data_IF_039609025150
#
_entry.id   IF_039609025150
#
_cell.length_a   1.000
_cell.length_b   1.000
_cell.length_c   1.000
_cell.angle_alpha   90.00
_cell.angle_beta   90.00
_cell.angle_gamma   90.00
#
_symmetry.space_group_name_H-M   'P 1'
#
loop_
_entity.id
_entity.type
_entity.pdbx_description
1 polymer ?
#
# COMPACT_ATOMS: atom_id res chain seq x y z
N UNK A 1 -64.85 -5.99 46.27
CA UNK A 1 -64.59 -4.46 45.75
C UNK A 1 -63.05 -4.36 45.11
N UNK A 2 -62.62 -4.98 43.93
CA UNK A 2 -60.95 -5.51 43.18
C UNK A 2 -60.27 -3.79 43.54
N UNK A 3 -59.58 -4.37 43.86
CA UNK A 3 -58.11 -2.35 43.46
C UNK A 3 -57.21 -3.66 42.35
N UNK A 4 -57.20 -3.13 41.45
CA UNK A 4 -56.49 -3.61 40.28
C UNK A 4 -54.84 -2.55 40.53
N UNK A 5 -53.92 -3.22 40.34
CA UNK A 5 -52.42 -2.43 39.99
C UNK A 5 -52.40 -2.08 38.86
N UNK A 6 -51.85 -0.43 38.76
CA UNK A 6 -51.67 -0.02 37.45
C UNK A 6 -50.71 -0.88 36.39
N UNK A 7 -50.94 -0.98 35.46
CA UNK A 7 -50.15 -1.74 34.80
C UNK A 7 -48.81 -0.83 34.67
N UNK A 8 -47.85 -1.23 34.51
CA UNK A 8 -46.47 -1.18 33.80
C UNK A 8 -46.49 -0.26 32.70
N UNK A 9 -46.37 0.52 31.78
CA UNK A 9 -46.51 0.92 30.61
C UNK A 9 -45.07 0.40 30.07
N UNK A 10 -45.47 -0.05 29.01
CA UNK A 10 -44.67 -0.82 28.17
C UNK A 10 -43.75 0.37 27.21
N UNK A 11 -42.21 0.58 27.70
CA UNK A 11 -41.70 1.59 27.57
C UNK A 11 -40.83 0.95 26.17
N UNK A 12 -41.56 1.64 25.21
CA UNK A 12 -41.20 1.28 23.46
C UNK A 12 -40.12 0.57 23.40
N UNK A 13 -39.54 -0.92 22.69
CA UNK A 13 -38.04 -1.12 22.00
C UNK A 13 -37.92 -0.07 20.96
N UNK A 14 -38.25 1.54 21.03
CA UNK A 14 -37.61 2.36 19.65
C UNK A 14 -36.21 3.10 20.55
N UNK A 15 -35.83 2.70 21.53
CA UNK A 15 -34.31 2.99 22.12
C UNK A 15 -33.39 2.08 22.02
N UNK A 16 -33.08 1.16 21.69
CA UNK A 16 -32.23 0.13 21.73
C UNK A 16 -31.66 -0.40 20.50
N UNK A 17 -30.67 0.67 19.58
CA UNK A 17 -30.33 0.08 18.10
C UNK A 17 -29.27 1.15 17.64
N UNK A 18 -29.33 2.41 18.52
CA UNK A 18 -28.07 3.39 17.80
C UNK A 18 -26.99 2.55 17.56
N UNK A 19 -26.52 1.28 17.74
CA UNK A 19 -24.92 0.57 17.44
C UNK A 19 -25.40 -0.45 17.11
N UNK A 20 -26.14 -0.79 16.51
CA UNK A 20 -26.32 -2.54 15.59
C UNK A 20 -25.38 -2.11 14.22
N UNK A 21 -24.48 -2.87 14.02
CA UNK A 21 -23.37 -3.29 12.83
C UNK A 21 -24.39 -3.61 11.52
N UNK A 22 -24.82 -2.81 10.43
CA UNK A 22 -25.72 -3.59 9.54
C UNK A 22 -25.66 -4.79 8.81
N UNK A 23 -26.16 -5.87 8.99
CA UNK A 23 -26.31 -7.28 7.94
C UNK A 23 -26.01 -6.94 6.81
N UNK A 24 -25.69 -6.18 6.01
CA UNK A 24 -25.13 -5.86 4.41
C UNK A 24 -24.48 -4.55 4.80
N UNK A 25 -23.19 -5.15 4.89
CA UNK A 25 -21.86 -3.90 4.96
C UNK A 25 -21.61 -3.10 3.93
N UNK A 26 -21.71 -4.05 2.53
CA UNK A 26 -21.62 -3.25 1.40
C UNK A 26 -22.51 -2.25 1.09
N UNK A 27 -23.72 -2.44 1.13
CA UNK A 27 -24.68 -1.18 1.42
C UNK A 27 -24.73 -0.06 1.95
N UNK A 28 -24.48 -0.42 3.18
CA UNK A 28 -24.43 0.41 4.15
C UNK A 28 -23.21 1.81 4.52
N UNK A 29 -21.79 0.77 3.50
CA UNK A 29 -21.06 1.80 3.06
C UNK A 29 -21.22 2.09 2.07
N UNK A 30 -21.87 2.03 1.15
CA UNK A 30 -22.06 2.72 -0.43
C UNK A 30 -23.47 3.80 0.16
N UNK A 31 -24.43 3.67 0.80
CA UNK A 31 -24.64 4.93 1.29
C UNK A 31 -24.12 5.70 2.30
N UNK A 32 -23.04 5.73 3.27
CA UNK A 32 -22.85 6.26 3.66
C UNK A 32 -21.26 7.14 3.60
N UNK A 33 -20.94 6.41 2.21
CA UNK A 33 -19.72 7.13 1.05
C UNK A 33 -20.81 8.52 0.32
N UNK A 34 -21.91 8.19 -0.14
CA UNK A 34 -22.65 9.51 -0.45
C UNK A 34 -23.58 10.29 0.79
N UNK A 35 -23.07 10.02 1.98
CA UNK A 35 -23.80 10.83 2.90
C UNK A 35 -22.33 11.48 3.13
N UNK A 36 -21.14 11.30 3.46
CA UNK A 36 -20.06 11.97 3.65
C UNK A 36 -19.56 12.75 2.31
N UNK A 37 -19.68 12.17 1.18
CA UNK A 37 -19.10 12.53 -0.05
C UNK A 37 -17.41 12.16 -0.01
N UNK A 38 -17.68 11.11 0.61
CA UNK A 38 -16.29 10.29 0.50
C UNK A 38 -15.99 9.38 -0.66
N UNK A 39 -14.58 9.27 -0.77
CA UNK A 39 -13.78 8.32 -1.78
C UNK A 39 -13.08 7.24 -0.98
N UNK A 40 -13.19 5.62 -1.44
CA UNK A 40 -12.83 4.91 -0.86
C UNK A 40 -11.18 4.74 -2.15
N UNK A 41 -9.99 4.55 -1.50
CA UNK A 41 -8.81 4.68 -2.38
C UNK A 41 -8.17 3.25 -1.36
N UNK A 42 -7.87 2.43 -2.20
CA UNK A 42 -7.67 0.69 -1.81
C UNK A 42 -6.51 0.72 -2.48
N UNK A 43 -5.05 -0.03 -1.66
CA UNK A 43 -4.47 -0.97 -2.49
C UNK A 43 -4.23 -2.31 -3.08
N UNK A 44 -3.68 -2.50 -3.83
CA UNK A 44 -4.16 -3.74 -4.82
C UNK A 44 -4.10 -4.95 -3.54
N UNK A 45 -3.05 -4.66 -2.15
CA UNK A 45 -2.96 -5.92 -1.06
C UNK A 45 -4.24 -5.89 -0.75
N UNK A 46 -5.14 -5.43 -0.55
CA UNK A 46 -6.15 -5.12 0.41
C UNK A 46 -7.16 -6.58 0.11
N UNK A 47 -8.25 -7.21 1.14
CA UNK A 47 -9.05 -8.10 0.70
C UNK A 47 -10.11 -8.11 -0.31
N UNK A 48 -10.63 -8.49 -1.35
CA UNK A 48 -10.96 -8.74 -2.46
C UNK A 48 -12.29 -8.02 -1.93
N UNK A 49 -12.85 -8.62 -1.44
CA UNK A 49 -14.42 -7.67 -0.90
C UNK A 49 -13.91 -5.92 -0.80
N UNK A 50 -12.77 -5.53 -0.03
CA UNK A 50 -12.30 -4.33 0.08
C UNK A 50 -12.04 -3.36 -1.37
N UNK A 51 -11.32 -4.21 -2.34
CA UNK A 51 -11.05 -3.93 -3.64
C UNK A 51 -12.28 -3.85 -3.99
N UNK A 52 -13.34 -4.34 -3.70
CA UNK A 52 -14.63 -4.22 -4.60
C UNK A 52 -15.80 -3.26 -4.45
N UNK A 53 -15.21 -2.87 -3.01
CA UNK A 53 -16.17 -1.47 -2.47
C UNK A 53 -15.24 0.26 -2.85
N UNK A 54 -14.10 -0.15 -3.25
CA UNK A 54 -12.92 1.10 -3.88
C UNK A 54 -13.47 1.80 -4.63
N UNK A 55 -13.69 2.83 -4.78
CA UNK A 55 -13.51 4.00 -6.11
C UNK A 55 -12.64 4.10 -7.03
N UNK A 56 -11.21 3.57 -6.05
CA UNK A 56 -9.98 3.38 -7.06
C UNK A 56 -9.23 2.37 -6.10
N UNK A 57 -8.52 1.46 -7.09
CA UNK A 57 -7.82 0.65 -7.04
C UNK A 57 -6.40 0.81 -7.81
N UNK A 58 -5.38 0.97 -6.50
CA UNK A 58 -3.78 1.04 -7.15
C UNK A 58 -2.83 1.08 -6.57
N UNK A 59 -1.38 1.07 -7.14
CA UNK A 59 0.12 1.10 -6.10
C UNK A 59 -0.10 2.34 -5.42
N UNK A 60 1.08 2.39 -4.84
CA UNK A 60 1.28 3.76 -3.88
C UNK A 60 1.46 5.17 -4.73
N UNK A 61 1.84 5.01 -5.75
CA UNK A 61 1.93 6.22 -7.18
C UNK A 61 0.54 6.73 -7.53
N UNK A 62 -0.12 5.60 -7.97
CA UNK A 62 -1.71 5.05 -8.46
C UNK A 62 -2.50 6.40 -7.33
N UNK A 63 -2.47 5.30 -6.12
CA UNK A 63 -3.12 6.19 -4.75
C UNK A 63 -2.80 7.29 -3.98
N UNK A 64 -1.60 7.81 -4.81
CA UNK A 64 -0.82 9.40 -4.46
C UNK A 64 -2.12 10.62 -5.83
N UNK A 65 -1.54 9.82 -6.91
CA UNK A 65 -2.37 10.55 -7.75
C UNK A 65 -3.72 10.80 -7.39
N UNK A 66 -4.52 9.93 -6.90
CA UNK A 66 -6.05 9.90 -7.06
C UNK A 66 -6.53 10.52 -5.97
N UNK A 67 -5.47 10.48 -4.92
CA UNK A 67 -5.82 11.75 -3.49
C UNK A 67 -5.64 12.52 -4.11
N UNK A 68 -4.79 13.46 -5.00
CA UNK A 68 -4.46 15.08 -5.20
C UNK A 68 -5.87 15.08 -5.92
N UNK A 69 -6.19 14.17 -7.17
CA UNK A 69 -7.33 14.59 -7.82
C UNK A 69 -8.92 14.52 -7.33
N UNK A 70 -9.03 13.84 -6.21
CA UNK A 70 -10.34 13.53 -5.67
C UNK A 70 -10.79 14.92 -5.37
N UNK A 71 -11.98 15.27 -5.43
CA UNK A 71 -12.91 16.51 -5.09
C UNK A 71 -13.69 15.55 -3.18
N UNK A 72 -13.91 14.67 -3.31
CA UNK A 72 -14.48 14.44 -1.90
C UNK A 72 -14.13 14.64 -0.43
N UNK A 73 -15.01 15.32 0.06
CA UNK A 73 -14.78 15.47 1.86
C UNK A 73 -14.10 15.08 2.33
N UNK A 74 -14.22 13.63 2.04
CA UNK A 74 -13.44 12.46 3.29
C UNK A 74 -13.06 11.49 2.23
N UNK A 75 -11.61 10.79 2.71
CA UNK A 75 -11.07 10.02 2.09
C UNK A 75 -10.69 8.61 2.97
N UNK A 76 -11.41 7.76 2.66
CA UNK A 76 -11.25 6.48 3.42
C UNK A 76 -9.97 5.63 2.80
N UNK A 77 -8.93 5.76 3.47
CA UNK A 77 -7.71 5.03 2.62
C UNK A 77 -7.45 3.43 3.65
N UNK A 78 -7.60 2.79 2.36
CA UNK A 78 -7.90 0.86 2.90
C UNK A 78 -6.29 0.86 2.32
N UNK A 79 -5.52 0.97 3.05
CA UNK A 79 -3.70 0.72 2.93
C UNK A 79 -3.23 0.48 4.91
N UNK A 80 -1.87 0.83 4.52
CA UNK A 80 -1.01 1.00 5.75
C UNK A 80 -0.63 2.75 6.18
N UNK A 81 -0.59 2.84 7.47
CA UNK A 81 -0.61 3.98 8.16
C UNK A 81 -0.17 5.03 7.16
N UNK A 82 1.46 5.17 6.62
CA UNK A 82 2.35 5.59 5.69
C UNK A 82 1.46 6.07 4.93
N UNK A 83 1.29 5.34 3.98
CA UNK A 83 -0.05 5.58 2.57
C UNK A 83 -1.26 6.36 2.94
N UNK A 84 -1.58 6.38 4.13
CA UNK A 84 -2.59 7.48 4.77
C UNK A 84 -2.29 8.79 5.12
N UNK A 85 -0.93 8.84 5.67
CA UNK A 85 -0.21 9.45 5.98
C UNK A 85 0.08 10.61 4.94
N UNK A 86 0.20 9.52 3.52
CA UNK A 86 0.55 10.16 2.32
C UNK A 86 -0.57 10.76 1.57
N UNK A 87 -2.01 10.09 2.19
CA UNK A 87 -3.24 10.97 1.28
C UNK A 87 -3.35 12.40 2.37
N UNK A 88 -3.07 12.52 3.58
CA UNK A 88 -3.18 13.57 4.59
C UNK A 88 -1.92 14.56 4.15
N UNK A 89 -1.20 14.62 3.30
CA UNK A 89 0.15 15.52 3.68
C UNK A 89 -0.84 16.03 2.46
N UNK A 90 -0.69 15.80 1.20
CA UNK A 90 -1.32 16.28 -0.12
C UNK A 90 -2.79 16.72 -0.04
N UNK A 91 -3.66 16.41 0.96
CA UNK A 91 -4.95 16.77 0.81
C UNK A 91 -5.32 17.25 2.75
N UNK A 92 -4.18 18.66 3.10
CA UNK A 92 -4.00 18.67 4.36
C UNK A 92 -5.47 18.71 5.39
N UNK A 93 -6.64 19.65 4.44
CA UNK A 93 -7.86 20.12 5.05
C UNK A 93 -9.02 19.23 4.70
N UNK A 94 -8.38 17.76 4.01
CA UNK A 94 -9.89 16.95 3.57
C UNK A 94 -9.25 15.83 5.18
N UNK A 95 -10.81 15.18 5.69
CA UNK A 95 -10.93 14.18 6.45
C UNK A 95 -10.10 12.89 5.72
N UNK A 96 -9.00 12.43 6.41
CA UNK A 96 -8.47 11.00 5.59
C UNK A 96 -8.82 10.37 7.18
N UNK A 97 -9.67 9.51 6.88
CA UNK A 97 -9.77 8.25 7.87
C UNK A 97 -8.77 6.77 7.52
N UNK A 98 -8.46 5.86 7.90
CA UNK A 98 -7.64 4.83 8.00
C UNK A 98 -8.39 3.64 9.46
N UNK A 99 -9.19 2.53 8.34
CA UNK A 99 -9.52 1.70 9.45
C UNK A 99 -9.21 1.19 10.70
N UNK A 100 -7.69 0.79 10.44
CA UNK A 100 -7.44 0.55 11.65
C UNK A 100 -5.77 1.12 11.98
N UNK A 101 -5.48 2.30 12.84
CA UNK A 101 -4.01 2.51 13.19
C UNK A 101 -3.01 1.80 13.21
N UNK A 102 -3.13 0.19 13.60
CA UNK A 102 -2.47 -0.92 14.02
C UNK A 102 -1.96 -1.14 12.26
N UNK A 103 -2.01 -0.78 11.18
CA UNK A 103 -1.78 -1.25 9.68
C UNK A 103 -0.63 -0.20 9.29
N UNK A 104 0.39 -0.92 10.35
CA UNK A 104 2.10 -0.08 10.17
C UNK A 104 2.42 -1.41 8.93
N UNK A 105 3.50 -0.83 9.01
CA UNK A 105 4.82 -1.42 8.08
C UNK A 105 6.12 -1.40 8.35
N UNK A 106 6.51 -2.78 8.16
CA UNK A 106 8.03 -3.95 8.64
C UNK A 106 8.89 -2.78 8.28
N UNK A 107 8.84 -2.40 6.80
CA UNK A 107 9.39 -1.70 5.83
C UNK A 107 10.23 -0.40 6.28
N UNK A 108 8.53 0.52 6.54
CA UNK A 108 8.92 2.33 7.10
C UNK A 108 9.30 2.13 8.28
N UNK A 109 9.01 0.95 9.20
CA UNK A 109 8.98 0.87 10.84
C UNK A 109 11.38 0.43 10.77
N UNK A 110 11.59 -0.15 9.77
CA UNK A 110 13.56 -0.51 9.40
C UNK A 110 13.87 0.57 9.21
N UNK A 111 13.30 2.17 9.28
CA UNK A 111 14.17 3.03 9.16
C UNK A 111 13.54 4.62 9.83
N UNK A 112 14.19 4.50 11.36
CA UNK A 112 13.68 5.10 12.33
C UNK A 112 14.30 6.41 12.22
N UNK A 113 13.63 7.52 12.25
CA UNK A 113 14.08 8.68 12.12
C UNK A 113 15.50 9.60 12.60
N UNK A 114 15.65 9.25 13.50
CA UNK A 114 16.59 10.08 14.16
C UNK A 114 17.67 9.01 13.87
N UNK A 115 17.33 8.11 13.57
CA UNK A 115 18.76 7.12 13.21
C UNK A 115 18.86 7.51 11.59
N UNK A 116 17.87 7.71 10.62
CA UNK A 116 18.42 8.38 9.50
C UNK A 116 18.29 9.15 9.45
N UNK A 117 18.50 10.53 9.81
CA UNK A 117 18.58 11.72 10.60
C UNK A 117 20.50 11.79 10.54
N UNK A 118 20.66 11.00 11.59
CA UNK A 118 22.24 10.67 11.86
C UNK A 118 22.82 10.29 10.69
N UNK A 119 22.58 9.02 10.13
CA UNK A 119 23.12 8.24 8.72
C UNK A 119 22.97 9.41 7.52
N UNK A 120 21.85 10.44 7.48
CA UNK A 120 22.05 11.24 6.52
C UNK A 120 22.77 12.89 6.81
N UNK A 121 23.42 12.90 8.06
CA UNK A 121 24.86 14.33 8.19
C UNK A 121 25.58 13.70 8.05
N UNK A 122 25.90 11.75 8.08
CA UNK A 122 27.60 11.34 7.66
C UNK A 122 27.70 11.40 6.57
N UNK A 123 27.12 11.78 5.67
CA UNK A 123 26.72 11.90 3.97
C UNK A 123 26.19 13.33 3.59
N UNK A 124 26.93 14.36 3.79
CA UNK A 124 26.09 16.03 3.63
C UNK A 124 26.20 16.13 2.12
N UNK A 125 26.69 15.50 1.54
CA UNK A 125 27.01 15.45 -0.05
C UNK A 125 25.92 14.95 -1.09
N UNK A 126 25.33 13.82 -0.17
CA UNK A 126 24.09 12.76 -1.24
C UNK A 126 22.66 13.76 -1.29
N UNK A 127 22.09 13.26 -2.33
CA UNK A 127 21.54 13.70 -2.40
C UNK A 127 19.90 12.54 -2.19
N UNK A 128 18.71 12.66 -1.06
CA UNK A 128 18.23 11.58 -0.77
C UNK A 128 16.93 11.11 -1.56
N UNK A 129 17.07 10.32 -2.07
CA UNK A 129 15.74 9.50 -2.14
C UNK A 129 15.27 8.75 -1.68
N UNK A 130 14.13 8.56 -1.39
CA UNK A 130 13.50 7.46 -0.20
C UNK A 130 11.91 6.60 -0.80
N UNK A 131 11.98 5.76 -0.91
CA UNK A 131 10.70 5.28 -1.55
C UNK A 131 9.94 5.40 -0.30
N UNK A 132 7.81 5.93 -0.92
CA UNK A 132 7.26 6.29 -0.40
C UNK A 132 6.50 5.25 1.12
N UNK A 133 7.13 3.70 0.72
CA UNK A 133 7.08 3.12 2.10
C UNK A 133 8.09 3.55 3.21
N UNK A 134 7.75 4.75 3.85
CA UNK A 134 8.77 5.42 4.73
C UNK A 134 7.64 5.98 5.49
N UNK A 135 8.45 6.78 7.01
CA UNK A 135 7.19 7.55 7.75
C UNK A 135 6.73 8.99 7.46
N UNK A 136 6.02 10.09 7.65
CA UNK A 136 6.01 10.91 7.09
C UNK A 136 7.46 12.08 7.64
N UNK A 137 8.21 11.92 8.61
CA UNK A 137 9.36 11.93 9.19
C UNK A 137 10.17 11.68 8.04
N UNK A 138 10.66 10.37 7.70
CA UNK A 138 11.40 10.75 6.84
C UNK A 138 11.29 11.10 5.63
N UNK A 139 9.68 11.10 4.91
CA UNK A 139 9.53 12.14 4.07
C UNK A 139 10.55 13.38 3.67
N UNK A 140 9.89 14.17 5.16
CA UNK A 140 10.34 14.98 5.38
C UNK A 140 11.73 15.14 5.80
N UNK A 141 12.40 14.56 5.87
CA UNK A 141 14.24 14.62 5.54
C UNK A 141 14.45 13.83 4.11
N UNK A 142 14.03 13.78 3.24
CA UNK A 142 14.59 13.36 1.89
C UNK A 142 14.09 14.70 0.80
N UNK A 143 14.73 14.29 -0.08
CA UNK A 143 14.52 15.56 -1.30
C UNK A 143 14.20 15.10 -2.43
N UNK A 144 13.09 13.67 -2.64
CA UNK A 144 12.74 13.33 -3.89
C UNK A 144 12.12 11.83 -2.91
N UNK A 145 10.76 11.89 -3.15
CA UNK A 145 10.07 10.64 -2.77
C UNK A 145 10.10 9.59 -4.24
N UNK A 146 9.86 8.01 -3.85
CA UNK A 146 9.43 7.62 -5.35
C UNK A 146 8.59 6.50 -4.62
N UNK A 147 8.58 5.63 -6.09
CA UNK A 147 7.66 4.53 -5.65
C UNK A 147 8.68 3.06 -6.67
N UNK A 148 8.05 1.85 -5.91
CA UNK A 148 8.59 0.76 -7.45
C UNK A 148 8.01 1.08 -8.85
N UNK A 149 7.29 2.07 -8.84
CA UNK A 149 6.84 2.15 -10.39
C UNK A 149 7.85 3.11 -11.28
N UNK A 150 7.89 4.30 -10.40
CA UNK A 150 8.74 5.30 -10.74
C UNK A 150 10.58 5.45 -10.56
N UNK A 151 10.84 4.51 -9.57
CA UNK A 151 12.31 4.68 -8.94
C UNK A 151 13.53 4.52 -9.81
N UNK A 152 13.30 4.30 -10.95
CA UNK A 152 14.57 3.93 -11.96
C UNK A 152 13.86 5.35 -12.67
N UNK A 153 13.31 5.64 -13.28
CA UNK A 153 13.09 6.78 -14.14
C UNK A 153 13.61 8.19 -13.31
N UNK A 154 13.34 8.01 -11.86
CA UNK A 154 13.84 9.23 -10.98
C UNK A 154 15.17 9.79 -10.68
N UNK A 155 15.42 8.32 -10.25
CA UNK A 155 17.57 8.47 -10.36
C UNK A 155 17.94 8.66 -11.83
N UNK A 156 17.66 7.97 -12.68
CA UNK A 156 17.95 8.35 -13.93
C UNK A 156 17.62 9.93 -14.41
N UNK A 157 17.07 10.90 -14.25
CA UNK A 157 16.91 12.57 -14.09
C UNK A 157 17.85 13.09 -13.06
N UNK A 158 18.54 12.47 -12.22
CA UNK A 158 19.66 12.69 -11.09
C UNK A 158 20.97 13.04 -12.06
N UNK A 159 22.05 13.93 -12.12
CA UNK A 159 23.01 14.34 -12.14
C UNK A 159 23.65 13.25 -12.52
N UNK A 160 24.81 12.26 -12.73
CA UNK A 160 25.68 11.43 -12.79
C UNK A 160 26.69 11.18 -11.74
N UNK A 161 27.09 12.52 -11.67
CA UNK A 161 28.08 12.98 -10.04
C UNK A 161 27.61 13.38 -8.91
N UNK A 162 25.80 12.97 -8.84
CA UNK A 162 25.27 13.34 -7.78
C UNK A 162 25.20 12.24 -6.82
N UNK A 163 25.93 12.11 -5.51
CA UNK A 163 25.84 10.56 -5.01
C UNK A 163 24.04 10.71 -4.36
N UNK A 164 23.57 9.43 -4.17
CA UNK A 164 22.35 9.10 -3.65
C UNK A 164 22.60 8.34 -2.43
N UNK A 165 21.42 8.96 -1.64
CA UNK A 165 21.10 7.64 -0.60
C UNK A 165 20.02 7.44 -1.08
N UNK A 166 19.85 6.15 -0.90
CA UNK A 166 18.30 5.36 -1.23
C UNK A 166 17.62 4.49 -0.43
N UNK A 167 16.49 5.07 0.13
CA UNK A 167 16.12 4.39 1.36
C UNK A 167 14.34 4.09 1.39
N UNK A 168 13.69 3.34 2.31
CA UNK A 168 14.70 1.90 3.22
C UNK A 168 14.92 1.29 2.79
N UNK A 169 14.58 0.61 1.46
CA UNK A 169 14.46 -0.86 0.91
C UNK A 169 15.66 -1.09 -0.19
N UNK A 170 16.60 -1.87 0.88
CA UNK A 170 17.61 -2.10 -0.36
C UNK A 170 17.59 -2.65 -1.58
N UNK A 171 16.51 -3.92 -0.99
CA UNK A 171 16.32 -4.70 -2.65
C UNK A 171 15.51 -3.85 -3.88
N UNK A 172 14.77 -3.02 -3.76
CA UNK A 172 14.78 -1.74 -4.48
C UNK A 172 15.21 -0.64 -5.18
N UNK A 173 16.55 -0.54 -3.78
CA UNK A 173 17.69 0.31 -4.05
C UNK A 173 18.68 -0.15 -4.92
N UNK A 174 18.87 -1.51 -4.51
CA UNK A 174 19.94 -2.61 -5.09
C UNK A 174 19.62 -2.65 -7.08
N UNK A 175 18.02 -3.18 -7.12
CA UNK A 175 17.53 -3.36 -8.53
C UNK A 175 17.38 -1.72 -9.22
N UNK A 176 17.56 -0.58 -8.62
CA UNK A 176 17.53 0.48 -9.31
C UNK A 176 19.02 0.96 -9.18
N UNK A 177 19.68 0.10 -8.88
CA UNK A 177 21.17 0.29 -9.17
C UNK A 177 21.36 -0.10 -10.01
N UNK A 178 21.29 -1.76 -10.20
CA UNK A 178 21.09 -2.80 -11.75
C UNK A 178 20.55 -1.71 -13.03
N UNK A 179 19.47 -1.27 -12.78
CA UNK A 179 18.73 -0.83 -13.98
C UNK A 179 19.10 0.45 -14.46
N UNK A 180 20.10 1.19 -13.75
CA UNK A 180 20.38 2.85 -14.05
C UNK A 180 21.75 2.67 -13.81
N UNK A 181 22.81 2.01 -13.31
CA UNK A 181 23.89 2.32 -13.62
C UNK A 181 24.62 2.81 -12.47
N UNK A 182 24.09 3.03 -11.44
CA UNK A 182 24.06 3.87 -10.82
C UNK A 182 24.58 3.24 -9.45
N UNK A 183 25.58 3.63 -8.62
CA UNK A 183 26.01 3.35 -6.92
C UNK A 183 25.56 4.13 -6.16
N UNK A 184 24.27 3.01 -5.58
CA UNK A 184 24.00 4.10 -4.38
C UNK A 184 24.21 3.70 -3.11
N UNK A 185 23.88 4.94 -2.26
CA UNK A 185 24.36 4.54 -1.27
C UNK A 185 22.91 3.76 -0.34
N UNK A 186 22.80 2.55 -0.23
CA UNK A 186 21.62 2.05 0.55
C UNK A 186 21.40 2.42 2.04
N UNK A 187 20.03 2.28 2.44
CA UNK A 187 20.04 2.22 3.77
C UNK A 187 19.04 0.35 3.80
N UNK A 188 20.17 -0.36 5.09
CA UNK A 188 19.82 -1.34 5.12
C UNK A 188 18.50 -2.22 6.03
N UNK A 189 17.39 -1.71 4.77
CA UNK A 189 15.84 -2.26 5.01
C UNK A 189 15.45 -2.83 4.64
N UNK A 190 13.97 -3.73 4.52
CA UNK A 190 13.46 -4.37 3.52
C UNK A 190 12.18 -4.93 4.58
N UNK A 191 11.27 -5.42 3.42
CA UNK A 191 10.36 -5.96 3.30
C UNK A 191 9.83 -7.37 3.76
N UNK A 192 9.18 -7.68 5.06
CA UNK A 192 9.44 -9.14 5.64
C UNK A 192 8.69 -9.72 4.71
N UNK A 193 7.66 -9.20 3.60
CA UNK A 193 6.61 -10.13 2.50
C UNK A 193 6.87 -10.55 1.43
N UNK A 194 8.53 -9.84 0.70
CA UNK A 194 9.24 -9.99 -0.18
C UNK A 194 10.56 -10.73 0.12
N UNK A 195 10.72 -10.79 1.29
CA UNK A 195 11.75 -11.94 1.80
C UNK A 195 11.81 -13.38 2.19
N UNK A 196 10.30 -13.12 2.18
CA UNK A 196 9.94 -14.74 2.89
C UNK A 196 10.07 -15.67 1.36
N UNK A 197 10.15 -15.25 0.20
CA UNK A 197 10.08 -15.97 -0.68
C UNK A 197 10.85 -17.62 -1.10
N UNK A 198 10.91 -18.23 -1.09
CA UNK A 198 11.85 -19.38 -1.25
C UNK A 198 12.25 -19.76 -2.64
N UNK A 199 12.96 -19.75 -2.60
CA UNK A 199 13.62 -20.12 -4.09
C UNK A 199 13.75 -21.16 -4.95
N UNK A 200 14.06 -22.37 -3.93
CA UNK A 200 13.73 -23.76 -4.06
C UNK A 200 12.86 -24.00 -4.35
N UNK A 201 11.47 -23.30 -3.39
CA UNK A 201 9.81 -23.82 -4.12
C UNK A 201 9.38 -23.07 -5.36
N UNK A 202 10.34 -21.86 -5.71
CA UNK A 202 9.66 -21.08 -6.75
C UNK A 202 10.62 -21.96 -7.94
N UNK A 203 11.64 -22.15 -7.79
CA UNK A 203 12.37 -23.92 -8.72
C UNK A 203 11.49 -25.21 -9.06
N UNK A 204 10.99 -25.39 -8.27
CA UNK A 204 9.84 -26.59 -8.00
C UNK A 204 8.42 -26.20 -8.84
N UNK A 205 7.84 -25.18 -9.02
CA UNK A 205 7.25 -24.27 -9.29
C UNK A 205 7.14 -23.79 -10.82
N UNK A 206 8.38 -23.89 -11.22
CA UNK A 206 9.24 -23.63 -12.33
C UNK A 206 8.58 -24.78 -13.16
N UNK A 207 9.25 -25.87 -12.33
CA UNK A 207 9.09 -27.30 -12.98
C UNK A 207 7.96 -28.08 -13.66
N UNK A 208 6.81 -27.57 -12.83
CA UNK A 208 5.54 -27.99 -12.43
C UNK A 208 4.73 -27.47 -13.53
N UNK A 209 5.10 -26.18 -13.91
CA UNK A 209 4.56 -25.23 -14.80
C UNK A 209 5.24 -24.46 -15.58
N UNK A 210 6.14 -25.05 -16.62
CA UNK A 210 7.18 -24.60 -17.26
C UNK A 210 7.17 -23.73 -18.52
N UNK A 211 5.14 -23.33 -18.82
CA UNK A 211 4.70 -22.44 -19.72
C UNK A 211 4.27 -20.96 -19.16
N UNK A 212 4.43 -21.58 -17.55
CA UNK A 212 4.34 -20.33 -17.10
C UNK A 212 5.23 -18.77 -16.62
N UNK A 213 4.77 -17.78 -16.63
CA UNK A 213 5.82 -16.51 -16.69
C UNK A 213 5.56 -16.23 -15.11
N UNK A 214 7.04 -16.26 -14.88
CA UNK A 214 7.30 -15.52 -12.84
C UNK A 214 7.56 -14.18 -13.04
N UNK A 215 6.35 -13.81 -12.56
CA UNK A 215 6.55 -12.27 -12.66
C UNK A 215 6.69 -11.82 -10.88
N UNK A 216 7.55 -10.94 -10.83
CA UNK A 216 7.89 -10.32 -9.49
C UNK A 216 8.24 -8.80 -8.99
N UNK A 217 8.05 -8.55 -7.58
CA UNK A 217 8.21 -7.23 -7.95
C UNK A 217 9.60 -7.02 -6.92
N UNK A 218 10.22 -5.73 -7.38
CA UNK A 218 11.64 -5.59 -7.10
C UNK A 218 12.08 -5.30 -5.79
N UNK A 219 11.22 -5.44 -4.53
CA UNK A 219 11.64 -5.74 -3.03
C UNK A 219 11.95 -7.05 -2.89
N UNK A 220 11.80 -8.07 -3.66
CA UNK A 220 12.38 -9.77 -3.62
C UNK A 220 13.96 -9.29 -3.58
N UNK A 221 14.52 -10.65 -3.21
CA UNK A 221 15.91 -11.06 -2.91
C UNK A 221 16.30 -11.31 -4.47
N UNK A 222 17.81 -10.95 -4.35
CA UNK A 222 18.04 -10.93 -5.67
C UNK A 222 17.85 -12.49 -6.57
N UNK A 223 18.04 -13.48 -5.47
CA UNK A 223 18.22 -14.83 -6.11
C UNK A 223 16.95 -15.25 -5.92
N UNK A 224 15.46 -14.91 -6.23
CA UNK A 224 14.53 -15.11 -6.35
C UNK A 224 14.33 -14.29 -7.64
N UNK A 225 14.68 -12.88 -7.57
CA UNK A 225 14.33 -11.92 -9.03
C UNK A 225 15.35 -12.76 -10.53
N UNK A 226 16.46 -12.87 -10.18
CA UNK A 226 17.31 -13.95 -10.85
C UNK A 226 16.15 -14.88 -11.65
N UNK A 227 15.25 -15.45 -11.24
CA UNK A 227 14.09 -16.24 -11.98
C UNK A 227 12.78 -16.24 -12.70
N UNK A 228 12.61 -14.77 -12.31
CA UNK A 228 11.91 -13.71 -12.97
C UNK A 228 11.91 -13.47 -13.99
N UNK A 229 10.72 -13.56 -15.10
CA UNK A 229 10.47 -12.84 -16.66
C UNK A 229 10.32 -11.71 -16.99
N UNK A 230 9.48 -11.35 -15.54
CA UNK A 230 8.91 -9.81 -15.82
C UNK A 230 9.24 -9.00 -13.90
N UNK A 231 10.07 -8.22 -13.92
CA UNK A 231 9.79 -7.70 -12.76
C UNK A 231 9.57 -6.12 -12.63
N UNK A 232 8.30 -5.99 -12.03
CA UNK A 232 8.14 -4.68 -11.39
C UNK A 232 7.03 -4.04 -10.51
N UNK A 233 6.69 -2.84 -10.55
CA UNK A 233 5.88 -2.71 -9.27
C UNK A 233 4.32 -3.54 -9.55
N UNK A 234 3.39 -3.33 -8.57
CA UNK A 234 1.97 -4.31 -8.80
C UNK A 234 1.61 -3.63 -9.87
N UNK A 235 1.50 -2.44 -10.16
CA UNK A 235 0.39 -1.75 -11.53
C UNK A 235 1.37 -2.58 -12.79
N UNK A 236 2.85 -2.53 -12.43
CA UNK A 236 3.42 -3.14 -13.91
C UNK A 236 2.72 -4.54 -14.30
N UNK A 237 3.03 -5.18 -12.97
CA UNK A 237 2.65 -6.71 -13.15
C UNK A 237 1.11 -6.78 -13.31
N UNK A 238 0.43 -5.89 -13.42
CA UNK A 238 -1.45 -6.37 -13.65
C UNK A 238 -1.24 -6.12 -15.32
N UNK A 239 -0.30 -4.98 -15.55
CA UNK A 239 -0.28 -4.46 -17.31
C UNK A 239 0.50 -5.63 -17.98
N UNK A 240 1.57 -6.37 -17.54
CA UNK A 240 2.18 -7.49 -18.26
C UNK A 240 1.41 -8.48 -18.28
N UNK A 241 0.29 -8.76 -17.24
CA UNK A 241 -0.15 -10.21 -17.45
C UNK A 241 -1.08 -9.83 -18.22
N UNK A 242 -1.82 -8.49 -18.90
CA UNK A 242 -2.97 -8.08 -19.74
C UNK A 242 -3.02 -8.10 -20.66
N UNK A 243 -1.50 -7.96 -20.87
CA UNK A 243 -0.66 -7.70 -22.69
C UNK A 243 -0.30 -9.04 -23.07
N UNK A 244 0.32 -9.69 -22.16
CA UNK A 244 1.46 -11.32 -22.17
C UNK A 244 0.06 -12.42 -23.02
N UNK A 245 0.56 -13.12 -23.67
CA UNK A 245 -0.06 -13.85 -24.34
C UNK A 245 0.22 -15.26 -23.47
N UNK A 246 0.71 -15.01 -22.47
CA UNK A 246 0.77 -16.20 -21.34
C UNK A 246 -0.92 -16.71 -20.79
N UNK A 247 -0.67 -17.93 -20.40
CA UNK A 247 -1.91 -18.56 -19.68
C UNK A 247 -2.06 -17.98 -18.37
N UNK A 248 -0.25 -18.52 -18.09
CA UNK A 248 0.01 -19.41 -16.75
C UNK A 248 0.91 -18.02 -15.74
N UNK A 249 0.65 -17.90 -14.81
CA UNK A 249 1.48 -16.96 -14.33
C UNK A 249 2.29 -17.30 -12.51
N UNK A 250 2.91 -17.19 -12.24
CA UNK A 250 3.64 -17.65 -10.81
C UNK A 250 3.97 -16.07 -10.26
N UNK A 251 3.13 -15.92 -9.20
CA UNK A 251 3.43 -14.36 -9.08
C UNK A 251 4.07 -14.57 -7.78
N UNK A 252 4.86 -13.69 -8.08
CA UNK A 252 6.07 -13.13 -6.78
C UNK A 252 5.96 -11.74 -6.46
N UNK A 253 4.70 -11.84 -5.52
CA UNK A 253 4.54 -10.45 -4.85
C UNK A 253 3.30 -11.07 -3.92
N UNK A 254 3.09 -10.01 -2.89
CA UNK A 254 1.86 -10.48 -2.22
C UNK A 254 0.06 -10.59 -3.10
N UNK A 255 -0.12 -11.43 -2.11
CA UNK A 255 -1.25 -12.21 -2.93
C UNK A 255 -2.83 -11.29 -3.21
N UNK A 256 -2.82 -10.36 -2.74
CA UNK A 256 -4.15 -9.63 -3.01
C UNK A 256 -4.25 -8.77 -4.46
N UNK A 257 -2.96 -8.69 -5.17
CA UNK A 257 -2.96 -8.65 -6.45
C UNK A 257 -4.03 -9.28 -7.57
N UNK A 258 -3.39 -10.45 -7.02
CA UNK A 258 -4.46 -11.85 -8.38
C UNK A 258 -5.64 -11.80 -8.12
N UNK A 259 -6.61 -11.10 -7.21
CA UNK A 259 -8.00 -10.80 -7.20
C UNK A 259 -8.00 -9.49 -8.48
N UNK A 260 -7.41 -8.49 -8.81
CA UNK A 260 -7.59 -7.97 -10.22
C UNK A 260 -7.08 -8.48 -11.08
N UNK A 261 -6.23 -9.37 -11.07
CA UNK A 261 -5.45 -10.07 -12.03
C UNK A 261 -6.64 -10.79 -12.83
N UNK A 262 -7.30 -11.85 -11.66
CA UNK A 262 -8.18 -12.56 -12.27
C UNK A 262 -9.65 -11.81 -12.62
N UNK A 263 -9.81 -11.04 -12.26
CA UNK A 263 -10.78 -9.96 -12.64
C UNK A 263 -10.55 -9.06 -13.93
N UNK A 264 -9.54 -8.81 -14.27
CA UNK A 264 -8.73 -8.25 -16.01
C UNK A 264 -8.73 -9.82 -16.45
N UNK A 265 -8.29 -10.45 -16.05
CA UNK A 265 -7.68 -11.57 -17.39
C UNK A 265 -8.72 -12.77 -16.51
N UNK A 266 -9.95 -13.04 -16.81
CA UNK A 266 -10.42 -14.35 -15.86
C UNK A 266 -10.17 -15.73 -16.88
N UNK A 267 -9.70 -15.66 -17.94
CA UNK A 267 -9.30 -16.77 -18.34
C UNK A 267 -7.92 -17.53 -18.10
N UNK A 268 -7.17 -16.82 -17.48
CA UNK A 268 -5.63 -16.61 -17.17
C UNK A 268 -5.20 -17.60 -15.98
N UNK A 269 -4.11 -18.41 -15.54
CA UNK A 269 -4.28 -18.73 -14.23
C UNK A 269 -2.92 -18.18 -13.09
N UNK A 270 -3.14 -17.92 -12.21
CA UNK A 270 -1.91 -17.50 -11.44
C UNK A 270 -2.20 -18.37 -10.20
N UNK A 271 -0.50 -18.10 -9.64
CA UNK A 271 -0.48 -19.29 -8.89
C UNK A 271 0.44 -18.31 -8.06
N UNK A 272 0.39 -18.21 -6.51
CA UNK A 272 0.86 -17.59 -5.70
C UNK A 272 2.20 -18.10 -5.57
N UNK A 273 3.77 -17.49 -5.02
CA UNK A 273 4.62 -18.00 -5.12
C UNK A 273 4.62 -18.31 -3.83
N UNK A 274 5.19 -19.15 -2.70
CA UNK A 274 5.28 -19.35 -1.75
C UNK A 274 6.24 -19.24 -1.08
N UNK A 275 5.67 -19.17 0.38
CA UNK A 275 6.88 -18.49 1.25
C UNK A 275 7.73 -19.86 2.02
N UNK A 276 9.08 -19.45 2.60
CA UNK A 276 9.38 -20.42 2.95
C UNK A 276 8.72 -21.24 4.34
N UNK A 277 7.97 -20.26 4.88
CA UNK A 277 6.57 -20.88 5.66
C UNK A 277 5.81 -22.50 5.02
N UNK A 278 5.33 -23.13 5.47
CA UNK A 278 4.82 -24.30 5.10
C UNK A 278 3.12 -23.66 4.53
N UNK A 279 2.66 -22.55 4.76
CA UNK A 279 1.56 -22.13 4.47
C UNK A 279 1.85 -21.27 2.96
N UNK A 280 0.93 -21.93 1.85
CA UNK A 280 1.17 -20.88 0.22
C UNK A 280 0.86 -19.52 0.56
N UNK A 281 1.17 -18.87 1.55
CA UNK A 281 0.45 -17.50 1.94
C UNK A 281 1.16 -16.49 2.54
N UNK A 282 1.47 -15.38 1.54
CA UNK A 282 2.65 -14.15 1.26
C UNK A 282 1.66 -12.97 1.45
N UNK A 283 0.97 -13.15 2.39
CA UNK A 283 0.00 -11.69 2.68
C UNK A 283 0.76 -10.82 3.80
N UNK A 284 0.54 -9.73 3.37
CA UNK A 284 0.73 -8.51 4.39
C UNK A 284 -0.10 -8.89 5.70
N UNK A 285 0.76 -9.11 6.65
CA UNK A 285 -0.18 -9.00 7.72
C UNK A 285 -0.96 -7.59 8.30
N UNK A 286 -0.09 -6.73 7.89
CA UNK A 286 -0.70 -5.12 8.14
C UNK A 286 -1.66 -4.62 7.21
N UNK A 287 -1.91 -4.99 5.85
CA UNK A 287 -2.99 -4.85 4.76
C UNK A 287 -4.55 -5.58 5.23
N UNK A 288 -3.95 -6.94 5.80
CA UNK A 288 -5.29 -7.73 6.18
C UNK A 288 -6.02 -7.02 7.44
N UNK A 289 -5.41 -6.27 8.29
CA UNK A 289 -5.96 -5.89 9.33
C UNK A 289 -7.13 -4.87 9.24
N UNK A 290 -7.55 -4.17 7.39
CA UNK A 290 -8.59 -3.62 7.52
C UNK A 290 -9.54 -4.28 6.93
N UNK A 291 -11.07 -4.16 7.64
CA UNK A 291 -12.08 -5.16 7.08
C UNK A 291 -13.28 -4.32 7.07
N UNK A 292 -14.12 -5.01 6.50
CA UNK A 292 -15.51 -4.49 5.70
C UNK A 292 -16.33 -3.58 7.39
N UNK A 293 -15.99 -4.00 7.99
CA UNK A 293 -16.75 -3.94 9.47
C UNK A 293 -15.82 -2.60 10.03
N UNK A 294 -14.50 -2.42 9.99
CA UNK A 294 -13.54 -1.56 10.52
C UNK A 294 -13.56 -0.11 9.59
N UNK A 295 -13.76 -0.60 8.28
CA UNK A 295 -14.59 0.61 7.19
C UNK A 295 -15.76 1.12 7.19
N UNK A 296 -16.96 0.56 7.68
CA UNK A 296 -18.12 0.83 8.58
C UNK A 296 -18.11 1.84 9.58
N UNK A 297 -17.38 1.09 10.53
CA UNK A 297 -16.97 2.20 11.87
C UNK A 297 -16.91 3.08 11.85
N UNK A 298 -15.43 3.26 10.71
CA UNK A 298 -14.32 4.32 10.84
C UNK A 298 -14.92 5.68 9.50
N UNK A 299 -16.06 5.01 8.86
CA UNK A 299 -17.11 6.03 8.06
C UNK A 299 -18.36 6.41 8.96
N UNK A 300 -18.76 5.78 9.34
CA UNK A 300 -19.84 6.33 10.35
C UNK A 300 -19.73 6.91 11.81
N UNK A 301 -18.22 6.77 12.19
CA UNK A 301 -17.36 7.47 13.34
C UNK A 301 -16.50 9.01 13.14
N UNK A 302 -16.17 8.62 11.88
CA UNK A 302 -15.72 9.30 11.19
C UNK A 302 -14.19 9.22 12.49
N UNK A 303 -13.95 8.41 12.38
CA UNK A 303 -11.96 8.25 13.37
C UNK A 303 -12.06 6.72 13.01
N UNK A 304 -11.02 6.26 13.09
CA UNK A 304 -9.62 6.92 13.33
C UNK A 304 -9.08 7.84 12.02
N UNK A 305 -9.17 8.96 12.43
CA UNK A 305 -8.78 10.36 11.19
C UNK A 305 -7.34 10.42 11.90
N UNK A 306 -6.52 10.20 10.10
CA UNK A 306 -5.16 10.97 10.42
C UNK A 306 -4.56 12.13 10.52
N UNK A 307 -4.25 12.43 11.69
CA UNK A 307 -3.63 13.55 12.26
C UNK A 307 -1.82 13.70 12.29
N UNK A 308 -1.50 14.82 11.32
CA UNK A 308 0.05 15.10 11.03
C UNK A 308 0.14 16.66 11.61
N UNK A 309 1.56 16.29 12.53
CA UNK A 309 2.34 17.67 12.61
C UNK A 309 2.41 18.54 11.40
N UNK A 310 2.08 20.21 11.69
CA UNK A 310 2.12 20.54 10.17
C UNK A 310 3.71 20.77 9.98
N UNK A 311 4.62 20.84 10.68
CA UNK A 311 6.25 21.44 10.28
C UNK A 311 6.48 20.64 9.58
N UNK A 312 5.82 18.55 10.10
CA UNK A 312 6.85 17.42 9.67
C UNK A 312 5.65 17.45 8.10
N UNK A 313 4.34 17.70 7.88
CA UNK A 313 3.34 17.87 6.92
C UNK A 313 3.82 18.57 5.35
N UNK A 314 4.63 20.05 6.08
CA UNK A 314 5.01 20.74 4.72
C UNK A 314 6.07 20.44 4.31
N UNK A 315 6.94 20.19 5.60
CA UNK A 315 8.47 19.58 4.67
C UNK A 315 8.34 18.15 4.13
N UNK A 316 7.41 17.14 4.33
CA UNK A 316 7.01 16.41 3.96
C UNK A 316 6.90 16.19 2.02
N UNK A 317 5.89 17.62 2.35
CA UNK A 317 5.08 17.80 0.70
C UNK A 317 5.94 17.92 0.01
N UNK A 318 6.94 19.06 -0.14
CA UNK A 318 8.22 19.06 -1.07
C UNK A 318 8.97 17.70 -1.95
N UNK A 319 9.42 16.67 -1.39
CA UNK A 319 9.94 15.64 -1.91
C UNK A 319 8.57 14.96 -2.47
N UNK A 320 7.76 14.91 -2.03
CA UNK A 320 6.08 14.25 -2.54
C UNK A 320 5.71 14.82 -3.86
N UNK A 321 5.68 16.37 -4.12
CA UNK A 321 5.16 17.07 -4.92
C UNK A 321 6.48 16.59 -5.99
N UNK A 322 7.37 16.57 -5.82
CA UNK A 322 8.72 16.54 -6.82
C UNK A 322 8.58 14.98 -7.40
N UNK A 323 8.52 14.06 -6.65
CA UNK A 323 7.87 12.98 -7.19
C UNK A 323 6.85 12.88 -8.49
N UNK A 324 5.59 13.48 -7.92
CA UNK A 324 4.72 13.61 -8.77
C UNK A 324 4.80 14.46 -10.09
N UNK A 325 5.55 15.74 -9.73
CA UNK A 325 6.50 16.34 -11.31
C UNK A 325 7.14 15.95 -11.75
N UNK A 326 7.69 14.45 -11.12
CA UNK A 326 9.11 13.71 -12.32
C UNK A 326 8.57 12.55 -12.60
N UNK A 327 7.59 12.14 -12.68
CA UNK A 327 6.47 11.13 -12.75
C UNK A 327 5.72 10.56 -14.00
N UNK A 328 5.82 12.42 -14.73
CA UNK A 328 5.35 12.16 -16.06
C UNK A 328 6.04 11.29 -17.31
#
# INVERSE_FOLDING_TARGET
MFLTAPKAEQLSDRQLSHNAIPQDLFIAIADLKKELNAVILAHYYQDPDLQDIADYIGDSLGLSQAAVNCQADVIVFLGVHFMAETAKILNPSKLVLLPDLDAGCSLADSCPPDRFAAFKAEHPDHLVISYINCSAEIKALSDIICTSSNAVAIVNQIPKDQPIIFAPDRNLGRYVSEQTGRDLLLWDGACMVHEIFSERKLVELKISHPQADIIAHPECEANVLRHADFIGSTTGLLKYVQKSDRQEFIVVTESGVIHQMQKATPFKKFIPAPPTSNCACNECPYMRLNTLEKVYLAMKNRSPEIILNETVRQAALKPMQRMLEMSI
#
